data_IF_291166516801
#
_entry.id   IF_291166516801
#
_cell.length_a   1.000
_cell.length_b   1.000
_cell.length_c   1.000
_cell.angle_alpha   90.00
_cell.angle_beta   90.00
_cell.angle_gamma   90.00
#
_symmetry.space_group_name_H-M   'P 1'
#
loop_
_entity.id
_entity.type
_entity.pdbx_description
1 polymer ?
#
# COMPACT_ATOMS: atom_id res chain seq x y z
N UNK A 1 -1.00 25.82 6.11
CA UNK A 1 -2.71 25.74 5.76
C UNK A 1 -2.72 24.87 4.27
N UNK A 2 -3.53 24.23 4.65
CA UNK A 2 -3.98 22.82 3.66
C UNK A 2 -4.93 24.11 2.57
N UNK A 3 -4.76 23.41 1.20
CA UNK A 3 -5.30 23.68 0.09
C UNK A 3 -7.01 23.21 -0.16
N UNK A 4 -7.91 23.93 -0.82
CA UNK A 4 -9.24 23.42 -0.74
C UNK A 4 -9.32 22.02 -1.48
N UNK A 5 -8.34 21.96 -2.43
CA UNK A 5 -7.78 20.56 -3.13
C UNK A 5 -7.54 19.38 -1.93
N UNK A 6 -6.77 19.69 -1.10
CA UNK A 6 -5.94 18.79 -0.03
C UNK A 6 -7.29 18.36 0.87
N UNK A 7 -8.20 19.08 1.28
CA UNK A 7 -9.39 19.13 1.80
C UNK A 7 -10.14 18.05 0.88
N UNK A 8 -10.53 18.01 0.07
CA UNK A 8 -11.55 17.54 -0.76
C UNK A 8 -10.83 15.91 -1.42
N UNK A 9 -9.13 16.22 -1.52
CA UNK A 9 -8.42 14.53 -1.39
C UNK A 9 -8.59 13.71 0.14
N UNK A 10 -8.36 14.68 0.66
CA UNK A 10 -8.52 13.91 2.37
C UNK A 10 -9.87 13.38 2.57
N UNK A 11 -10.86 13.77 2.40
CA UNK A 11 -12.65 13.34 2.28
C UNK A 11 -12.59 12.18 1.42
N UNK A 12 -12.45 12.40 0.13
CA UNK A 12 -12.42 11.39 -0.66
C UNK A 12 -11.61 10.18 -0.19
N UNK A 13 -10.48 10.12 -0.12
CA UNK A 13 -9.56 8.87 -0.05
C UNK A 13 -10.04 8.28 1.76
N UNK A 14 -10.69 9.10 2.66
CA UNK A 14 -10.87 8.34 3.22
C UNK A 14 -12.31 7.86 2.72
N UNK A 15 -13.16 7.70 1.94
CA UNK A 15 -14.19 7.29 1.69
C UNK A 15 -13.95 5.97 0.83
N UNK A 16 -12.89 6.33 0.32
CA UNK A 16 -12.85 5.38 -0.75
C UNK A 16 -11.93 3.97 -0.04
N UNK A 17 -11.19 4.45 1.10
CA UNK A 17 -10.70 3.30 1.83
C UNK A 17 -12.11 2.78 2.62
N UNK A 18 -12.63 3.35 3.15
CA UNK A 18 -13.75 3.09 3.49
C UNK A 18 -14.99 1.49 3.08
N UNK A 19 -15.14 2.32 2.01
CA UNK A 19 -15.87 1.44 1.13
C UNK A 19 -15.55 0.19 0.77
N UNK A 20 -14.06 0.60 0.40
CA UNK A 20 -13.27 -0.25 -0.45
C UNK A 20 -12.78 -1.44 0.96
N UNK A 21 -12.81 -1.56 1.64
CA UNK A 21 -12.44 -2.29 2.62
C UNK A 21 -13.69 -2.86 3.89
N UNK A 22 -14.53 -1.97 4.53
CA UNK A 22 -15.55 -1.84 5.57
C UNK A 22 -16.65 -3.31 5.07
N UNK A 23 -17.21 -3.41 3.96
CA UNK A 23 -17.62 -4.43 3.10
C UNK A 23 -17.18 -5.36 3.70
N UNK A 24 -15.97 -6.26 2.60
CA UNK A 24 -15.37 -7.51 2.98
C UNK A 24 -14.99 -7.64 4.12
N UNK A 25 -14.78 -6.79 5.33
CA UNK A 25 -14.46 -6.77 6.59
C UNK A 25 -15.35 -7.43 7.49
N UNK A 26 -16.60 -6.75 7.14
CA UNK A 26 -18.16 -7.17 7.83
C UNK A 26 -18.37 -8.43 7.43
N UNK A 27 -18.76 -8.57 6.32
CA UNK A 27 -18.86 -9.44 5.37
C UNK A 27 -18.30 -10.79 5.82
N UNK A 28 -16.97 -10.90 5.71
CA UNK A 28 -16.00 -11.73 5.99
C UNK A 28 -16.08 -12.41 7.77
N UNK A 29 -16.63 -11.24 8.55
CA UNK A 29 -16.94 -11.59 9.90
C UNK A 29 -18.19 -12.18 10.50
N UNK A 30 -18.58 -12.04 9.87
CA UNK A 30 -20.16 -12.42 9.45
C UNK A 30 -20.49 -13.87 8.95
N UNK A 31 -19.59 -14.64 7.93
CA UNK A 31 -19.83 -15.87 7.49
C UNK A 31 -18.58 -16.23 7.88
N UNK A 32 -17.87 -16.30 9.33
CA UNK A 32 -17.40 -17.28 9.95
C UNK A 32 -15.54 -16.84 9.53
N UNK A 33 -15.23 -16.19 8.57
CA UNK A 33 -14.10 -15.87 7.84
C UNK A 33 -14.17 -16.73 6.52
N UNK A 34 -15.25 -18.07 6.08
CA UNK A 34 -14.83 -18.69 5.01
C UNK A 34 -15.07 -18.23 3.14
N UNK A 35 -15.65 -16.44 3.72
CA UNK A 35 -15.58 -15.46 2.44
C UNK A 35 -14.14 -15.70 1.82
N UNK A 36 -14.21 -15.87 0.28
CA UNK A 36 -13.13 -15.76 -0.36
C UNK A 36 -13.92 -15.20 -1.59
N UNK A 37 -12.40 -14.21 -1.87
CA UNK A 37 -12.95 -12.98 -2.91
C UNK A 37 -11.64 -13.34 -4.08
N UNK A 38 -11.51 -14.50 -4.79
CA UNK A 38 -10.15 -14.58 -5.41
C UNK A 38 -9.75 -13.28 -6.47
N UNK A 39 -11.25 -13.53 -7.46
CA UNK A 39 -11.33 -12.07 -8.26
C UNK A 39 -10.57 -10.94 -7.77
N UNK A 40 -11.05 -10.34 -6.62
CA UNK A 40 -10.20 -8.98 -5.77
C UNK A 40 -9.06 -8.98 -5.32
N UNK A 41 -8.54 -10.28 -4.69
CA UNK A 41 -7.31 -10.53 -4.58
C UNK A 41 -6.20 -10.68 -6.25
N UNK A 42 -6.47 -11.17 -7.26
CA UNK A 42 -5.82 -11.00 -8.00
C UNK A 42 -5.96 -9.84 -9.18
N UNK A 43 -7.30 -8.56 -8.84
CA UNK A 43 -6.82 -7.34 -9.22
C UNK A 43 -6.31 -6.79 -8.52
N UNK A 44 -5.90 -7.03 -6.99
CA UNK A 44 -5.23 -5.94 -6.24
C UNK A 44 -3.77 -5.97 -6.53
N UNK A 45 -3.64 -7.44 -6.31
CA UNK A 45 -2.13 -8.25 -6.92
C UNK A 45 -1.74 -6.84 -8.34
N UNK A 46 -2.52 -7.44 -9.13
CA UNK A 46 -1.86 -6.44 -10.46
C UNK A 46 -1.85 -5.01 -9.89
N UNK A 47 -2.84 -4.23 -9.40
CA UNK A 47 -2.78 -2.88 -9.28
C UNK A 47 -1.25 -2.83 -8.32
N UNK A 48 -1.37 -3.74 -7.50
CA UNK A 48 -0.03 -2.98 -6.32
C UNK A 48 1.52 -3.41 -7.18
N UNK A 49 1.20 -4.86 -8.03
CA UNK A 49 2.93 -4.89 -8.97
C UNK A 49 3.03 -3.64 -9.88
N UNK A 50 2.17 -3.26 -10.57
CA UNK A 50 2.37 -2.01 -11.07
C UNK A 50 2.48 -0.60 -10.79
N UNK A 51 1.76 -0.28 -9.39
CA UNK A 51 2.03 1.28 -8.55
C UNK A 51 3.49 0.85 -8.07
N UNK A 52 4.12 -0.55 -7.51
CA UNK A 52 5.51 -0.64 -7.24
C UNK A 52 6.64 -0.13 -8.41
N UNK A 53 6.32 -0.74 -9.44
CA UNK A 53 7.19 -0.58 -10.44
C UNK A 53 7.04 0.73 -11.53
N UNK A 54 5.53 0.95 -11.58
CA UNK A 54 5.92 2.00 -12.41
C UNK A 54 5.98 3.12 -11.91
N UNK A 55 5.78 3.65 -10.20
CA UNK A 55 5.20 4.56 -9.35
C UNK A 55 6.27 4.94 -8.93
N UNK A 56 6.11 4.26 -7.66
CA UNK A 56 6.79 4.25 -6.55
C UNK A 56 8.63 4.18 -6.71
N UNK A 57 9.18 2.95 -7.21
CA UNK A 57 10.12 2.36 -7.28
C UNK A 57 11.12 3.55 -8.36
N UNK A 58 10.49 4.10 -9.92
CA UNK A 58 11.22 5.03 -10.38
C UNK A 58 11.04 6.48 -9.99
N UNK A 59 9.79 6.83 -9.33
CA UNK A 59 10.09 8.30 -8.32
C UNK A 59 11.19 8.19 -7.20
N UNK A 60 11.28 7.04 -6.25
CA UNK A 60 12.52 7.09 -5.57
C UNK A 60 13.32 7.40 -6.03
N UNK A 61 14.24 6.68 -7.56
CA UNK A 61 15.37 6.34 -8.17
C UNK A 61 15.57 8.04 -8.64
N UNK A 62 14.61 8.67 -9.27
CA UNK A 62 14.44 10.16 -9.49
C UNK A 62 14.94 11.09 -7.89
N UNK A 63 14.22 10.99 -6.79
CA UNK A 63 14.84 11.36 -5.68
C UNK A 63 16.17 11.28 -5.43
N UNK A 64 16.57 10.02 -5.04
CA UNK A 64 18.02 9.94 -4.49
C UNK A 64 19.33 10.17 -5.82
N UNK A 65 18.74 10.21 -7.03
CA UNK A 65 19.49 10.97 -8.11
C UNK A 65 19.69 12.75 -7.96
N UNK A 66 18.28 13.35 -7.91
CA UNK A 66 18.84 14.76 -7.17
C UNK A 66 19.21 14.42 -6.41
N UNK A 67 19.09 14.20 -4.97
CA UNK A 67 19.96 14.18 -4.09
C UNK A 67 21.29 13.60 -3.85
N UNK A 68 21.61 12.89 -4.12
CA UNK A 68 22.68 12.27 -4.29
C UNK A 68 23.27 11.99 -5.78
N UNK A 69 24.02 12.92 -6.32
CA UNK A 69 24.06 12.73 -7.64
C UNK A 69 25.54 12.15 -7.89
N UNK A 70 26.93 12.41 -7.17
CA UNK A 70 28.18 11.58 -7.04
C UNK A 70 27.86 10.04 -6.52
N UNK A 71 26.37 9.58 -6.23
CA UNK A 71 26.32 8.55 -5.82
C UNK A 71 25.52 7.02 -7.04
N UNK A 72 26.57 6.55 -7.59
CA UNK A 72 26.42 5.45 -8.33
C UNK A 72 26.04 4.51 -7.82
N UNK A 73 25.41 3.83 -6.64
CA UNK A 73 24.42 2.91 -6.25
C UNK A 73 23.09 3.47 -6.21
N UNK A 74 22.39 1.93 -6.28
CA UNK A 74 20.95 1.60 -6.32
C UNK A 74 20.22 1.73 -5.10
N UNK A 75 20.31 2.74 -4.16
CA UNK A 75 19.97 2.92 -3.09
C UNK A 75 18.46 2.52 -3.02
N UNK A 76 17.50 3.28 -3.83
CA UNK A 76 16.13 2.60 -4.02
C UNK A 76 15.69 1.58 -4.05
N UNK A 77 16.24 0.72 -4.59
CA UNK A 77 15.89 -0.94 -4.86
C UNK A 77 16.83 -1.36 -3.94
N UNK A 78 18.37 -1.01 -3.62
CA UNK A 78 17.88 -1.76 -2.11
C UNK A 78 17.18 -1.90 -0.70
N UNK A 79 16.65 0.05 -0.85
CA UNK A 79 15.88 -0.03 0.56
C UNK A 79 14.48 -1.09 -0.13
N UNK A 80 14.29 -1.09 -1.29
CA UNK A 80 13.19 -1.37 -1.70
C UNK A 80 13.08 -3.36 -1.60
N UNK A 81 14.33 -4.28 -1.76
CA UNK A 81 14.57 -5.22 -1.11
C UNK A 81 14.85 -5.15 -0.14
N UNK A 82 15.06 -4.66 0.73
CA UNK A 82 15.12 -4.95 2.23
C UNK A 82 13.76 -4.55 2.94
N UNK A 83 12.82 -4.06 2.32
CA UNK A 83 11.72 -3.85 2.96
C UNK A 83 10.85 -5.11 2.26
N UNK A 84 11.18 -5.51 1.59
CA UNK A 84 10.27 -6.54 0.51
C UNK A 84 10.73 -7.98 1.65
N UNK A 85 11.87 -7.83 1.63
CA UNK A 85 12.72 -9.06 2.79
C UNK A 85 12.36 -9.24 4.31
N UNK A 86 12.24 -7.64 4.69
CA UNK A 86 11.30 -7.80 6.05
C UNK A 86 10.36 -8.47 6.35
N UNK A 87 9.62 -7.99 5.31
CA UNK A 87 8.08 -8.97 5.32
C UNK A 87 8.05 -10.64 5.26
N UNK A 88 8.87 -11.05 4.22
CA UNK A 88 8.94 -11.97 4.37
C UNK A 88 9.50 -13.17 5.05
N UNK A 89 10.02 -12.07 6.09
CA UNK A 89 10.96 -13.05 7.34
C UNK A 89 9.98 -12.84 8.33
N UNK A 90 9.36 -11.96 8.42
CA UNK A 90 8.08 -11.95 9.32
C UNK A 90 7.18 -13.03 9.23
N UNK A 91 6.73 -12.92 7.74
CA UNK A 91 5.09 -13.94 7.13
C UNK A 91 6.16 -15.55 7.85
N UNK A 92 7.39 -15.89 7.16
CA UNK A 92 7.97 -17.05 7.39
C UNK A 92 7.84 -17.54 9.00
N UNK A 93 8.70 -16.10 9.32
CA UNK A 93 8.74 -16.45 11.02
C UNK A 93 6.64 -17.11 11.82
N UNK A 94 5.81 -16.45 10.99
CA UNK A 94 4.80 -16.53 11.07
C UNK A 94 3.79 -17.26 11.17
N UNK A 95 4.21 -18.15 9.73
CA UNK A 95 4.08 -19.26 9.30
C UNK A 95 4.55 -20.94 10.25
N UNK A 96 6.10 -20.48 10.28
CA UNK A 96 6.59 -21.63 11.10
C UNK A 96 6.15 -22.07 12.62
N UNK A 97 6.00 -20.71 12.92
CA UNK A 97 5.47 -20.74 14.75
C UNK A 97 3.97 -21.59 14.49
N UNK A 98 3.20 -20.80 13.03
CA UNK A 98 2.03 -21.47 13.08
C UNK A 98 1.87 -23.33 12.71
N UNK A 99 2.53 -23.70 12.02
CA UNK A 99 2.98 -25.06 11.90
C UNK A 99 3.60 -25.55 13.17
N UNK A 100 4.17 -25.18 13.78
CA UNK A 100 4.74 -25.67 15.26
C UNK A 100 3.65 -26.16 16.66
N UNK A 101 3.14 -27.50 16.88
CA UNK A 101 1.71 -27.83 17.29
C UNK A 101 2.19 -27.82 19.25
N UNK A 102 3.04 -26.45 19.14
CA UNK A 102 3.21 -26.34 21.08
C UNK A 102 2.34 -24.92 21.03
N UNK A 103 1.78 -24.76 22.42
CA UNK A 103 1.07 -23.79 23.05
C UNK A 103 1.23 -22.71 23.15
N UNK A 104 2.14 -21.95 22.49
CA UNK A 104 3.03 -20.56 22.33
C UNK A 104 2.11 -20.14 20.91
N UNK A 105 1.40 -20.78 20.24
CA UNK A 105 0.53 -20.50 19.20
C UNK A 105 -0.59 -19.36 18.93
N UNK A 106 -1.35 -19.51 20.29
CA UNK A 106 -2.41 -19.00 20.62
C UNK A 106 -2.31 -17.45 20.59
N UNK A 107 -0.92 -17.44 21.12
CA UNK A 107 -0.66 -15.40 21.51
C UNK A 107 -0.01 -15.14 20.04
N UNK A 108 0.89 -15.63 18.89
CA UNK A 108 1.11 -14.63 17.51
C UNK A 108 -0.03 -15.31 17.07
N UNK A 109 -1.19 -15.82 16.95
CA UNK A 109 -2.15 -15.32 15.77
C UNK A 109 -3.13 -14.30 15.90
N UNK A 110 -3.13 -13.23 16.90
CA UNK A 110 -3.68 -12.30 16.62
C UNK A 110 -2.30 -10.98 16.14
N UNK A 111 -1.08 -10.86 15.97
CA UNK A 111 0.39 -10.29 15.98
C UNK A 111 0.27 -9.70 14.68
N UNK A 112 0.28 -11.22 13.55
CA UNK A 112 0.34 -11.06 12.27
C UNK A 112 -0.72 -10.05 12.07
N UNK A 113 -1.86 -9.86 11.86
CA UNK A 113 -2.54 -8.67 10.89
C UNK A 113 -2.31 -7.73 11.47
N UNK A 114 -1.69 -7.41 12.43
CA UNK A 114 -1.63 -5.93 13.30
C UNK A 114 -0.35 -5.59 12.29
N UNK A 115 0.72 -6.62 12.43
CA UNK A 115 2.06 -6.40 11.55
C UNK A 115 1.37 -5.62 10.23
N UNK A 116 0.87 -6.58 9.75
CA UNK A 116 0.55 -6.27 8.30
C UNK A 116 -0.57 -5.15 8.06
N UNK A 117 -1.20 -4.76 8.80
CA UNK A 117 -1.81 -3.34 8.62
C UNK A 117 -0.75 -2.31 9.03
N UNK A 118 0.20 -2.34 10.17
CA UNK A 118 1.31 -1.42 10.48
C UNK A 118 2.11 -1.18 8.96
N UNK A 119 2.37 -2.28 8.20
CA UNK A 119 3.02 -2.28 6.88
C UNK A 119 2.61 -1.25 5.86
N UNK A 120 1.31 -1.74 5.68
CA UNK A 120 0.67 -0.75 4.79
C UNK A 120 0.25 0.56 5.30
N UNK A 121 -0.24 0.52 6.65
CA UNK A 121 -0.49 1.70 7.17
C UNK A 121 0.64 3.12 7.27
N UNK A 122 1.82 2.50 7.38
CA UNK A 122 3.34 3.75 7.51
C UNK A 122 3.61 4.31 5.75
N UNK A 123 3.51 3.29 4.49
CA UNK A 123 3.67 3.70 3.40
C UNK A 123 2.20 4.55 3.17
N UNK A 124 1.19 4.31 3.76
CA UNK A 124 -0.03 5.19 3.23
C UNK A 124 -0.44 6.49 4.14
N UNK A 125 0.50 6.67 5.22
CA UNK A 125 0.78 8.09 6.28
C UNK A 125 1.53 8.86 5.33
N UNK A 126 2.69 8.06 4.71
CA UNK A 126 3.84 8.99 4.27
C UNK A 126 3.41 9.61 2.38
N UNK A 127 2.54 8.77 2.14
CA UNK A 127 1.47 9.08 0.77
C UNK A 127 1.03 10.10 1.03
N UNK A 128 0.23 10.31 1.87
CA UNK A 128 -0.66 11.51 2.89
C UNK A 128 0.42 12.49 2.79
N UNK A 129 1.65 12.26 3.63
CA UNK A 129 1.90 13.26 3.82
C UNK A 129 2.61 14.06 2.65
N UNK A 130 3.22 13.44 1.87
CA UNK A 130 3.66 13.59 0.60
C UNK A 130 3.03 14.65 -0.63
N UNK A 131 1.42 14.18 -0.05
CA UNK A 131 0.74 14.74 -0.96
C UNK A 131 0.34 16.26 0.05
N UNK A 132 -0.15 16.31 1.27
CA UNK A 132 0.13 17.48 1.88
C UNK A 132 0.93 18.36 1.76
N UNK A 133 2.56 17.79 1.56
CA UNK A 133 3.44 18.80 1.17
C UNK A 133 3.26 19.71 -0.32
N UNK A 134 2.58 18.92 -1.09
CA UNK A 134 3.01 19.18 -2.50
C UNK A 134 2.17 20.26 -3.13
N UNK A 135 2.71 20.78 -4.16
CA UNK A 135 1.91 21.99 -5.31
C UNK A 135 1.20 21.22 -5.51
N UNK A 136 -0.11 21.95 -6.24
CA UNK A 136 -1.69 21.81 -6.82
C UNK A 136 -1.35 20.32 -7.61
N UNK A 137 -0.34 21.00 -8.62
CA UNK A 137 0.23 20.09 -9.70
C UNK A 137 0.38 18.23 -9.52
N UNK A 138 1.15 18.50 -8.72
CA UNK A 138 2.15 17.12 -8.21
C UNK A 138 0.90 16.77 -7.15
N UNK A 139 0.12 17.33 -5.89
CA UNK A 139 -0.94 16.94 -5.10
C UNK A 139 -1.73 16.00 -6.10
N UNK A 140 -2.14 16.36 -7.18
CA UNK A 140 -3.36 15.70 -7.99
C UNK A 140 -2.58 14.65 -8.44
N UNK A 141 -1.52 14.20 -8.74
CA UNK A 141 -0.94 13.39 -9.45
C UNK A 141 -1.11 11.90 -8.39
N UNK A 142 -0.58 12.92 -6.47
CA UNK A 142 -0.13 11.67 -5.80
C UNK A 142 -1.40 11.27 -5.46
N UNK A 143 -2.66 12.15 -5.16
CA UNK A 143 -4.14 11.61 -5.25
C UNK A 143 -4.35 10.77 -6.04
N UNK A 144 -4.55 10.88 -7.06
CA UNK A 144 -4.93 9.58 -8.22
C UNK A 144 -3.78 8.57 -7.73
N UNK A 145 -2.78 8.74 -7.61
CA UNK A 145 -1.83 7.46 -7.40
C UNK A 145 -2.50 6.73 -6.18
N UNK A 146 -2.81 7.75 -4.74
CA UNK A 146 -3.56 7.31 -3.74
C UNK A 146 -4.97 6.58 -3.77
N UNK A 147 -6.03 7.12 -4.99
CA UNK A 147 -6.94 6.39 -4.78
C UNK A 147 -6.72 5.40 -5.77
N UNK A 148 -6.10 5.19 -6.68
CA UNK A 148 -6.02 3.57 -7.38
C UNK A 148 -5.35 2.48 -6.28
N UNK A 149 -4.55 2.87 -5.92
CA UNK A 149 -4.20 1.55 -4.64
C UNK A 149 -4.96 1.72 -3.19
N UNK A 150 -5.60 2.82 -2.83
CA UNK A 150 -6.16 2.61 -1.12
C UNK A 150 -7.37 1.47 -1.26
N UNK A 151 -8.06 1.91 -2.12
CA UNK A 151 -9.40 1.32 -2.09
C UNK A 151 -9.11 -0.37 -2.50
N UNK A 152 -8.51 -0.79 -3.46
CA UNK A 152 -7.66 -1.96 -2.81
C UNK A 152 -7.09 -2.50 -2.09
N UNK A 153 -5.79 -1.94 -1.53
CA UNK A 153 -4.96 -1.88 0.06
C UNK A 153 -6.44 -2.20 1.29
N UNK A 154 -7.66 -1.26 0.72
CA UNK A 154 -8.47 -1.31 1.73
C UNK A 154 -8.73 -2.59 1.83
N UNK A 155 -9.27 -3.09 0.53
CA UNK A 155 -10.65 -4.35 0.41
C UNK A 155 -9.15 -5.51 0.63
N UNK A 156 -8.37 -5.75 0.24
CA UNK A 156 -7.25 -6.39 1.02
C UNK A 156 -6.89 -7.15 2.23
N UNK A 157 -6.85 -5.58 2.95
CA UNK A 157 -6.59 -5.48 4.21
C UNK A 157 -8.00 -6.07 5.56
N UNK A 158 -9.18 -5.35 4.38
CA UNK A 158 -10.54 -5.47 5.24
C UNK A 158 -10.71 -7.48 5.08
N UNK A 159 -10.51 -7.33 3.92
CA UNK A 159 -10.54 -9.39 4.10
C UNK A 159 -9.80 -9.87 4.88
N UNK A 160 -8.43 -9.81 4.88
CA UNK A 160 -7.59 -10.21 5.93
C UNK A 160 -7.92 -10.27 7.15
N UNK A 161 -8.29 -9.34 7.86
CA UNK A 161 -9.01 -8.88 9.53
C UNK A 161 -10.09 -9.27 9.08
N UNK A 162 -11.22 -9.76 8.10
CA UNK A 162 -12.15 -10.39 8.11
C UNK A 162 -11.90 -11.65 8.54
N UNK A 163 -11.11 -12.25 7.75
CA UNK A 163 -10.54 -13.84 8.21
C UNK A 163 -9.57 -14.16 9.34
N UNK A 164 -9.45 -12.79 10.09
CA UNK A 164 -8.22 -13.53 11.36
C UNK A 164 -9.03 -13.52 12.56
N UNK A 165 -8.44 -14.19 13.63
CA UNK A 165 -8.73 -14.60 15.06
C UNK A 165 -9.03 -13.41 15.62
N UNK A 166 -9.09 -12.34 15.51
CA UNK A 166 -9.27 -10.87 15.87
C UNK A 166 -10.84 -10.79 16.47
N UNK A 167 -11.43 -10.36 17.51
CA UNK A 167 -12.70 -10.14 17.70
C UNK A 167 -13.04 -9.09 16.37
N UNK A 168 -14.28 -8.93 16.42
CA UNK A 168 -14.90 -8.19 15.61
C UNK A 168 -14.40 -6.26 15.83
N UNK A 169 -14.85 -6.53 16.79
CA UNK A 169 -14.37 -5.18 17.02
C UNK A 169 -12.64 -4.44 17.21
N UNK A 170 -11.70 -5.18 17.34
CA UNK A 170 -10.43 -4.99 17.31
C UNK A 170 -10.26 -5.18 15.89
N UNK A 171 -10.96 -5.94 14.92
CA UNK A 171 -10.87 -6.02 13.58
C UNK A 171 -10.45 -4.34 12.86
N UNK A 172 -12.10 -4.16 13.33
CA UNK A 172 -12.56 -2.87 13.22
C UNK A 172 -11.77 -1.67 13.57
N UNK A 173 -11.49 -1.56 14.56
CA UNK A 173 -10.13 -0.90 15.11
C UNK A 173 -9.08 -0.62 14.42
N UNK A 174 -8.64 -1.62 14.36
CA UNK A 174 -7.05 -1.81 13.17
C UNK A 174 -7.62 -1.19 11.90
N UNK A 175 -8.98 -1.58 10.91
CA UNK A 175 -8.98 -1.07 10.13
C UNK A 175 -8.99 0.04 9.61
N UNK A 176 -9.60 0.90 11.00
CA UNK A 176 -9.87 2.13 11.21
C UNK A 176 -8.39 3.02 11.45
N UNK A 177 -7.55 2.28 11.81
CA UNK A 177 -5.82 2.90 12.20
C UNK A 177 -5.25 3.33 10.71
N UNK A 178 -5.53 1.83 10.09
CA UNK A 178 -5.14 1.73 8.26
C UNK A 178 -5.48 3.15 7.55
N UNK A 179 -7.10 3.09 7.72
CA UNK A 179 -7.83 4.51 7.12
C UNK A 179 -7.55 5.60 7.51
N UNK A 180 -7.65 5.92 8.63
CA UNK A 180 -6.56 7.35 8.82
C UNK A 180 -5.42 7.55 8.08
N UNK A 181 -4.74 6.99 8.85
CA UNK A 181 -2.98 7.01 8.53
C UNK A 181 -2.64 8.22 6.83
N UNK A 182 -3.65 7.78 5.72
CA UNK A 182 -3.58 8.90 4.88
C UNK A 182 -4.29 10.24 4.81
N UNK A 183 -4.63 10.69 5.94
CA UNK A 183 -5.39 11.43 6.52
C UNK A 183 -4.87 12.36 7.48
N UNK A 184 -4.14 11.60 8.46
CA UNK A 184 -3.53 12.25 9.05
C UNK A 184 -1.86 12.44 8.60
N UNK A 185 -1.87 11.27 7.48
CA UNK A 185 -0.37 11.72 6.56
C UNK A 185 -0.57 12.87 5.92
N UNK A 186 -1.85 13.17 5.71
CA UNK A 186 -1.85 14.82 4.49
C UNK A 186 -1.72 16.07 5.55
N UNK A 187 -2.35 15.81 6.74
CA UNK A 187 -2.50 17.24 7.94
C UNK A 187 -1.24 17.24 8.04
N UNK A 188 -0.52 16.28 8.82
CA UNK A 188 1.49 16.25 9.06
C UNK A 188 2.13 17.07 7.97
N UNK A 189 2.12 16.40 6.63
CA UNK A 189 2.36 17.26 5.56
C UNK A 189 2.19 18.17 5.49
N UNK A 190 0.98 19.08 5.61
CA UNK A 190 0.97 20.26 4.74
C UNK A 190 0.98 21.32 6.20
N UNK A 191 1.53 20.65 7.68
CA UNK A 191 2.18 21.27 8.83
C UNK A 191 4.18 21.25 8.46
N UNK A 192 4.44 20.21 7.70
CA UNK A 192 5.91 20.04 7.42
C UNK A 192 5.86 20.79 6.52
N UNK A 193 5.43 21.18 5.96
CA UNK A 193 5.65 22.07 4.43
C UNK A 193 6.49 23.28 4.67
N UNK A 194 6.10 23.91 5.89
CA UNK A 194 6.88 25.14 6.58
C UNK A 194 7.69 24.86 7.77
N UNK A 195 7.97 23.61 7.62
CA UNK A 195 9.38 23.11 8.36
C UNK A 195 10.62 22.02 7.61
N UNK A 196 10.74 21.46 6.50
CA UNK A 196 11.32 20.65 5.92
C UNK A 196 11.84 21.32 4.13
N UNK A 197 12.86 22.27 4.03
CA UNK A 197 13.39 22.57 2.69
C UNK A 197 14.22 21.52 2.27
N UNK A 198 14.32 21.76 0.80
CA UNK A 198 15.08 21.29 0.43
C UNK A 198 15.71 20.13 0.42
N UNK A 199 17.29 19.60 0.51
CA UNK A 199 18.00 17.88 0.67
C UNK A 199 17.22 17.14 1.12
N UNK A 200 16.99 17.30 2.64
CA UNK A 200 17.00 16.29 3.49
C UNK A 200 15.13 16.02 3.11
N UNK A 201 14.15 16.55 2.55
CA UNK A 201 13.09 16.76 1.97
C UNK A 201 12.92 15.40 0.89
N UNK A 202 13.93 15.50 0.21
CA UNK A 202 14.27 14.63 -1.27
C UNK A 202 14.70 13.38 -0.77
N UNK A 203 15.66 12.92 0.14
CA UNK A 203 16.17 11.83 1.16
C UNK A 203 14.67 11.33 1.99
N UNK A 204 14.06 11.89 2.77
CA UNK A 204 12.90 11.25 3.34
C UNK A 204 11.92 10.75 1.84
N UNK A 205 11.70 11.51 1.36
CA UNK A 205 10.63 10.88 0.15
C UNK A 205 11.33 10.09 -0.56
N UNK A 206 12.46 9.90 -1.10
CA UNK A 206 13.23 8.72 -2.16
C UNK A 206 13.44 7.58 -0.78
N UNK A 207 13.64 7.49 0.15
CA UNK A 207 13.31 6.15 1.32
C UNK A 207 12.11 5.79 1.34
N UNK A 208 11.06 6.29 1.65
CA UNK A 208 9.52 6.24 1.76
C UNK A 208 9.12 5.61 0.65
N UNK A 209 9.50 6.23 -0.71
CA UNK A 209 8.92 5.70 -1.51
C UNK A 209 8.99 4.31 -1.90
N UNK A 210 10.57 4.27 -1.62
CA UNK A 210 11.09 2.40 -1.76
C UNK A 210 10.99 1.60 -0.73
N UNK A 211 10.10 1.96 0.57
CA UNK A 211 10.02 1.36 1.31
C UNK A 211 8.60 0.81 0.96
N UNK A 212 7.82 1.14 0.32
CA UNK A 212 6.42 1.35 0.00
C UNK A 212 5.92 0.30 -1.44
N UNK A 213 7.46 0.64 -2.22
CA UNK A 213 7.88 -0.11 -3.45
C UNK A 213 7.96 -1.47 -2.92
N UNK A 214 9.01 -1.58 -2.13
CA UNK A 214 9.44 -2.89 -1.66
C UNK A 214 8.42 -3.89 -0.80
N UNK A 215 6.85 -3.25 0.13
CA UNK A 215 6.10 -3.59 0.67
C UNK A 215 4.72 -4.07 -0.85
N UNK A 216 4.36 -3.14 -1.40
CA UNK A 216 3.81 -3.54 -2.37
C UNK A 216 4.27 -4.59 -3.25
N UNK A 217 5.70 -4.85 -3.75
CA UNK A 217 6.07 -5.72 -3.92
C UNK A 217 5.41 -7.41 -3.44
N UNK A 218 5.94 -7.29 -2.66
CA UNK A 218 5.61 -8.05 -1.49
C UNK A 218 3.97 -8.74 -1.33
N UNK A 219 2.87 -7.65 -1.20
CA UNK A 219 1.76 -7.83 -0.94
C UNK A 219 1.35 -8.58 -2.24
N UNK A 220 1.93 -8.44 -3.84
CA UNK A 220 1.70 -8.30 -5.25
C UNK A 220 2.15 -9.78 -5.80
N UNK A 221 3.34 -10.50 -4.98
CA UNK A 221 3.71 -11.59 -5.67
C UNK A 221 3.39 -12.96 -3.97
N UNK A 222 3.88 -12.59 -2.98
CA UNK A 222 4.12 -13.48 -2.03
C UNK A 222 3.32 -13.62 -1.04
N UNK A 223 2.23 -12.36 -0.85
CA UNK A 223 1.12 -12.62 0.05
C UNK A 223 0.51 -14.13 0.27
N UNK A 224 0.61 -14.68 1.20
CA UNK A 224 0.40 -16.10 1.54
C UNK A 224 0.70 -17.46 1.22
N UNK A 225 2.17 -17.49 1.63
CA UNK A 225 2.73 -18.65 1.34
C UNK A 225 2.24 -19.86 0.82
N UNK A 226 1.21 -19.97 1.40
CA UNK A 226 -0.02 -21.04 1.32
C UNK A 226 -0.70 -21.49 -0.09
N UNK A 227 -0.85 -19.71 -0.69
CA UNK A 227 -1.94 -20.11 -1.44
C UNK A 227 -1.04 -18.71 -2.14
N UNK A 228 -0.35 -19.13 -2.68
CA UNK A 228 0.46 -17.46 -3.97
C UNK A 228 -0.13 -17.01 -4.52
N UNK A 229 -0.84 -15.82 -4.88
CA UNK A 229 -1.65 -15.28 -6.16
C UNK A 229 -1.40 -15.06 -7.48
N UNK A 230 0.06 -15.42 -7.41
CA UNK A 230 0.64 -15.47 -8.83
C UNK A 230 0.89 -16.95 -8.95
N UNK A 231 0.81 -18.03 -8.42
CA UNK A 231 1.02 -19.39 -8.62
C UNK A 231 -0.39 -19.96 -8.41
N UNK A 232 -1.59 -19.60 -7.86
CA UNK A 232 -3.24 -20.04 -7.61
C UNK A 232 -3.43 -19.30 -9.39
N UNK A 233 -3.68 -17.91 -9.31
CA UNK A 233 -3.79 -17.27 -10.53
C UNK A 233 -3.11 -18.08 -12.01
N UNK A 234 -1.87 -18.47 -11.82
CA UNK A 234 -1.81 -19.15 -13.32
C UNK A 234 -2.40 -20.67 -13.25
N UNK A 235 -3.19 -20.93 -12.48
CA UNK A 235 -4.26 -22.44 -12.80
C UNK A 235 -5.56 -21.97 -12.89
N UNK A 236 -5.85 -20.50 -12.69
CA UNK A 236 -7.27 -19.85 -12.69
C UNK A 236 -7.23 -18.97 -14.13
N UNK A 237 -7.87 -19.50 -15.22
CA UNK A 237 -8.12 -18.18 -16.29
C UNK A 237 -8.06 -16.55 -16.23
N UNK A 238 -9.17 -16.75 -15.38
CA UNK A 238 -10.38 -15.83 -14.97
C UNK A 238 -9.48 -14.75 -13.72
N UNK A 239 -8.78 -15.60 -13.07
CA UNK A 239 -7.40 -14.57 -11.94
C UNK A 239 -6.33 -13.84 -12.79
N UNK A 240 -5.87 -14.72 -13.29
CA UNK A 240 -4.79 -14.18 -14.27
C UNK A 240 -5.44 -13.23 -15.29
N UNK A 241 -6.61 -13.03 -15.80
CA UNK A 241 -6.82 -11.89 -16.50
C UNK A 241 -7.35 -10.64 -15.46
N UNK A 242 -7.59 -10.89 -14.89
CA UNK A 242 -7.91 -9.96 -13.77
C UNK A 242 -6.78 -8.94 -12.42
N UNK A 243 -5.47 -10.20 -13.01
CA UNK A 243 -4.37 -9.13 -12.52
C UNK A 243 -3.73 -8.73 -13.60
N UNK A 244 -3.69 -8.82 -14.76
CA UNK A 244 -3.52 -7.97 -16.11
C UNK A 244 -4.24 -7.03 -15.93
N UNK A 245 -5.46 -6.85 -16.10
CA UNK A 245 -6.31 -5.81 -16.15
C UNK A 245 -6.03 -4.85 -14.77
N UNK A 246 -6.25 -5.07 -13.66
CA UNK A 246 -5.50 -4.08 -12.32
C UNK A 246 -3.98 -4.01 -12.99
N UNK A 247 -3.09 -4.14 -13.36
CA UNK A 247 -1.90 -3.85 -13.67
C UNK A 247 -1.52 -3.15 -15.06
N UNK A 248 -2.84 -3.64 -15.99
CA UNK A 248 -3.03 -2.55 -17.21
C UNK A 248 -3.84 -0.84 -16.78
N UNK A 249 -5.07 -1.46 -16.02
CA UNK A 249 -5.05 0.08 -15.66
C UNK A 249 -4.39 1.01 -15.02
N UNK A 250 -3.94 0.43 -13.85
CA UNK A 250 -2.32 1.22 -13.18
C UNK A 250 -1.66 1.79 -14.18
N UNK A 251 -1.15 0.99 -14.92
CA UNK A 251 0.01 1.50 -15.82
C UNK A 251 -0.50 2.93 -17.28
N UNK A 252 -1.71 2.42 -17.21
CA UNK A 252 -2.56 3.51 -18.10
C UNK A 252 -2.48 4.83 -17.31
N UNK A 253 -3.20 4.60 -16.14
CA UNK A 253 -3.51 5.79 -15.79
C UNK A 253 -2.02 6.49 -15.22
N UNK A 254 -0.78 5.75 -15.11
CA UNK A 254 0.19 6.60 -14.77
C UNK A 254 0.60 7.34 -16.53
N UNK A 255 0.26 6.54 -17.16
CA UNK A 255 0.73 6.98 -18.94
C UNK A 255 0.03 8.46 -19.15
N UNK A 256 -1.43 8.53 -18.49
CA UNK A 256 -2.28 9.50 -19.20
C UNK A 256 -1.62 10.87 -18.15
N UNK A 257 -1.58 10.34 -17.11
CA UNK A 257 -1.15 11.30 -16.09
C UNK A 257 0.25 12.18 -16.43
N UNK A 258 0.92 11.44 -17.16
CA UNK A 258 2.44 11.27 -17.31
C UNK A 258 2.67 12.42 -18.28
N UNK A 259 1.42 11.72 -19.75
CA UNK A 259 1.39 13.07 -20.80
C UNK A 259 0.56 14.38 -20.64
N UNK A 260 -0.05 14.34 -19.30
CA UNK A 260 -0.99 15.71 -19.15
C UNK A 260 -0.23 16.90 -18.36
N UNK A 261 1.09 15.81 -17.61
CA UNK A 261 2.24 17.18 -16.96
C UNK A 261 2.97 17.31 -18.32
N UNK A 262 3.34 16.68 -19.39
CA UNK A 262 4.13 17.54 -20.45
C UNK A 262 3.43 18.56 -21.32
N UNK A 263 2.29 18.76 -21.40
CA UNK A 263 1.68 19.01 -21.54
C UNK A 263 1.03 20.66 -21.29
N UNK A 264 1.01 20.87 -19.95
CA UNK A 264 0.33 21.80 -19.23
C UNK A 264 2.05 22.61 -18.96
N UNK A 265 3.38 22.21 -18.64
CA UNK A 265 4.60 22.77 -18.66
C UNK A 265 5.51 22.73 -19.75
#
# INVERSE_FOLDING_TARGET
MLTIFQWISLFTILLVALGGGLFPLCRAKADGGNVEFPNGEAFSAGVFLALALTMMLPSAFHLFRVALPDLDFPVASVIAIVSFLILLSVEHYTTHVRNCKSCEEKALSPLLPIIMTLMIAIPSFFLGAALGVSCTDAAAFIFVAIIAHKGTAGFALGLKLGKSSLSRKAAILIFCCFVLSTPIGILVGGELKTLLHGHSMLLVKGVILSLASGVFLYMSTLHELDKTPLISVCCNRKGFYLLLAGFILTALVRLLIGEAHKIAG
#
